data_IF_674574979281
#
_entry.id   IF_674574979281
#
_cell.length_a   1.000
_cell.length_b   1.000
_cell.length_c   1.000
_cell.angle_alpha   90.00
_cell.angle_beta   90.00
_cell.angle_gamma   90.00
#
_symmetry.space_group_name_H-M   'P 1'
#
loop_
_entity.id
_entity.type
_entity.pdbx_description
1 polymer ?
#
# COMPACT_ATOMS: atom_id res chain seq x y z
N UNK A 1 7.40 0.51 21.16
CA UNK A 1 5.97 0.21 20.60
C UNK A 1 6.27 -0.21 18.81
N UNK A 2 5.63 -1.00 18.06
CA UNK A 2 5.60 -1.73 17.26
C UNK A 2 5.57 -0.23 16.33
N UNK A 3 6.87 -0.08 15.44
CA UNK A 3 7.05 0.81 14.28
C UNK A 3 6.03 0.27 13.49
N UNK A 4 4.86 0.71 12.94
CA UNK A 4 3.99 0.39 12.29
C UNK A 4 4.12 1.21 10.84
N UNK A 5 4.34 0.63 9.63
CA UNK A 5 4.59 1.46 8.06
C UNK A 5 3.29 1.28 7.36
N UNK A 6 3.61 2.59 7.20
CA UNK A 6 2.27 2.79 6.52
C UNK A 6 2.11 2.77 5.16
N UNK A 7 1.73 1.97 4.22
CA UNK A 7 2.11 1.85 3.20
C UNK A 7 0.51 2.65 1.98
N UNK A 8 0.57 2.92 1.34
CA UNK A 8 -0.55 3.36 -0.03
C UNK A 8 -0.71 2.24 -0.61
N UNK A 9 -2.24 1.91 -0.56
CA UNK A 9 -2.13 0.69 -1.78
C UNK A 9 -2.40 0.89 -2.95
N UNK A 10 -1.77 0.31 -3.94
CA UNK A 10 -1.52 0.80 -5.14
C UNK A 10 -2.68 0.35 -6.06
N UNK A 11 -3.76 -0.28 -5.90
CA UNK A 11 -5.02 -0.09 -6.52
C UNK A 11 -5.77 0.64 -6.22
N UNK A 12 -6.14 1.20 -4.87
CA UNK A 12 -7.14 2.11 -4.04
C UNK A 12 -6.59 3.23 -3.63
N UNK A 13 -5.35 3.66 -3.88
CA UNK A 13 -4.84 4.47 -2.96
C UNK A 13 -5.00 4.64 -1.41
N UNK A 14 -5.41 4.08 -0.52
CA UNK A 14 -6.06 3.79 0.22
C UNK A 14 -4.58 3.21 1.47
N UNK A 15 -4.30 4.20 2.61
CA UNK A 15 -2.97 4.21 3.52
C UNK A 15 -3.68 2.77 4.19
N UNK A 16 -2.38 1.99 4.27
CA UNK A 16 -2.67 0.71 5.27
C UNK A 16 -1.88 0.97 6.26
N UNK A 17 -1.89 0.15 7.24
CA UNK A 17 -1.29 -0.09 8.62
C UNK A 17 -0.52 -1.26 8.35
N UNK A 18 0.79 -1.81 8.18
CA UNK A 18 1.37 -2.77 7.76
C UNK A 18 2.60 -3.04 9.25
N UNK A 19 2.85 -4.18 9.30
CA UNK A 19 3.65 -5.03 10.47
C UNK A 19 4.51 -5.08 9.25
N UNK A 20 5.79 -4.01 10.14
CA UNK A 20 7.29 -3.88 9.80
C UNK A 20 7.56 -5.80 9.43
N UNK A 21 8.46 -6.08 8.73
CA UNK A 21 8.72 -7.93 7.69
C UNK A 21 7.96 -8.05 7.33
N UNK A 22 6.20 -8.04 7.42
CA UNK A 22 5.21 -8.27 6.73
C UNK A 22 4.43 -8.01 5.28
N UNK A 23 5.38 -7.24 4.63
CA UNK A 23 4.95 -6.43 3.67
C UNK A 23 4.63 -6.97 2.53
N UNK A 24 5.12 -8.17 2.16
CA UNK A 24 5.08 -9.14 1.06
C UNK A 24 3.70 -9.64 1.03
N UNK A 25 3.27 -9.75 2.37
CA UNK A 25 2.40 -10.79 2.65
C UNK A 25 1.02 -9.95 3.11
N UNK A 26 1.39 -8.81 2.88
CA UNK A 26 -0.07 -7.10 2.95
C UNK A 26 -1.22 -7.29 2.28
N UNK A 27 -2.27 -7.33 2.44
CA UNK A 27 -3.16 -7.30 1.43
C UNK A 27 -3.93 -5.66 2.05
N UNK A 28 -4.52 -5.02 1.14
CA UNK A 28 -5.28 -3.62 1.69
C UNK A 28 -6.75 -4.12 2.33
N UNK A 29 -6.87 -3.34 3.16
CA UNK A 29 -8.02 -3.48 4.30
C UNK A 29 -9.50 -2.66 3.15
N UNK A 30 -9.76 -2.80 2.67
CA UNK A 30 -10.05 -1.82 1.28
C UNK A 30 -11.08 -2.38 0.45
N UNK A 31 -9.97 -2.88 -0.43
CA UNK A 31 -9.97 -3.55 -2.16
C UNK A 31 -9.48 -4.89 -2.01
N UNK A 32 -8.95 -5.34 -0.37
CA UNK A 32 -8.09 -6.53 -0.78
C UNK A 32 -7.65 -7.26 -1.08
N UNK A 33 -6.63 -5.84 -2.39
CA UNK A 33 -5.60 -6.37 -3.34
C UNK A 33 -4.25 -6.06 -2.58
N UNK A 34 -3.18 -6.87 -3.49
CA UNK A 34 -1.81 -6.69 -2.88
C UNK A 34 -1.37 -5.43 -2.52
N UNK A 35 -0.97 -5.38 -1.10
CA UNK A 35 -0.12 -3.72 -1.01
C UNK A 35 1.59 -3.96 -1.74
N UNK A 36 1.90 -4.92 -1.97
CA UNK A 36 3.72 -5.43 -2.77
C UNK A 36 3.59 -6.58 -3.83
N UNK A 37 2.77 -6.11 -5.25
CA UNK A 37 2.76 -6.65 -6.31
C UNK A 37 4.11 -6.87 -7.22
N UNK A 38 5.63 -6.29 -6.60
CA UNK A 38 6.58 -5.90 -7.17
C UNK A 38 6.50 -5.66 -8.34
N UNK A 39 5.52 -4.70 -8.66
CA UNK A 39 5.56 -4.13 -10.14
C UNK A 39 5.24 -2.69 -9.54
N UNK A 40 5.98 -1.86 -10.91
CA UNK A 40 5.57 -0.62 -11.07
C UNK A 40 3.91 -0.16 -10.37
N UNK A 41 3.62 1.17 -10.26
CA UNK A 41 2.47 1.18 -10.03
C UNK A 41 2.73 2.48 -11.36
N UNK A 42 1.24 2.77 -12.20
CA UNK A 42 1.15 3.80 -13.30
C UNK A 42 0.62 5.15 -11.84
N UNK A 43 0.78 5.76 -12.40
CA UNK A 43 0.74 7.23 -11.02
C UNK A 43 0.48 8.02 -12.13
N UNK A 44 -0.59 8.79 -12.22
CA UNK A 44 -1.62 9.62 -13.12
C UNK A 44 -1.26 11.21 -11.89
N UNK A 45 -1.19 12.41 -12.85
CA UNK A 45 -1.15 13.81 -11.80
C UNK A 45 -2.17 13.66 -10.54
N UNK A 46 -3.22 13.02 -10.81
CA UNK A 46 -4.81 13.02 -9.63
C UNK A 46 -4.22 12.05 -9.06
N UNK A 47 -3.17 10.61 -9.14
CA UNK A 47 -2.79 9.61 -7.94
C UNK A 47 -1.57 9.57 -7.37
N UNK A 48 -0.64 10.79 -7.95
CA UNK A 48 0.76 11.21 -7.20
C UNK A 48 0.63 12.00 -6.26
N UNK A 49 -0.29 12.65 -6.12
CA UNK A 49 -0.38 13.44 -4.55
C UNK A 49 -0.83 12.19 -3.47
N UNK A 50 -1.83 11.29 -3.62
CA UNK A 50 -2.15 9.77 -2.91
C UNK A 50 -0.77 9.20 -2.44
N UNK A 51 0.12 9.11 -3.31
CA UNK A 51 1.48 8.24 -3.07
C UNK A 51 2.23 8.41 -2.37
#
# INVERSE_FOLDING_TARGET
>A
MPDTRKITCPHCHTRNRVIPGKELQAVCGKCEGELFSGKPVDLTAETFPKH
#
